data_IF_729562712038
#
_entry.id   IF_729562712038
#
_cell.length_a   1.000
_cell.length_b   1.000
_cell.length_c   1.000
_cell.angle_alpha   90.00
_cell.angle_beta   90.00
_cell.angle_gamma   90.00
#
_symmetry.space_group_name_H-M   'P 1'
#
loop_
_entity.id
_entity.type
_entity.pdbx_description
1 polymer ?
#
# COMPACT_ATOMS: atom_id res chain seq x y z
N UNK A 1 -10.02 4.67 -32.83
CA UNK A 1 -9.39 6.28 -32.45
C UNK A 1 -10.04 6.75 -32.01
N UNK A 2 -11.22 6.64 -32.24
CA UNK A 2 -12.03 8.45 -31.27
C UNK A 2 -12.12 8.18 -29.85
N UNK A 3 -12.57 7.43 -29.47
CA UNK A 3 -12.55 7.32 -28.03
C UNK A 3 -10.77 7.52 -26.90
N UNK A 4 -9.69 7.24 -27.69
CA UNK A 4 -8.54 7.71 -27.08
C UNK A 4 -8.12 9.64 -27.31
N UNK A 5 -8.80 9.94 -28.61
CA UNK A 5 -8.78 11.89 -28.40
C UNK A 5 -9.51 12.26 -27.63
N UNK A 6 -11.44 11.58 -27.57
CA UNK A 6 -11.71 12.21 -26.11
C UNK A 6 -10.95 11.97 -24.75
N UNK A 7 -10.18 11.01 -24.01
CA UNK A 7 -10.20 10.65 -23.46
C UNK A 7 -8.89 12.00 -22.69
N UNK A 8 -8.07 11.91 -24.11
CA UNK A 8 -7.03 12.84 -24.31
C UNK A 8 -7.99 14.79 -23.51
N UNK A 9 -8.83 14.71 -24.05
CA UNK A 9 -9.44 15.94 -24.25
C UNK A 9 -9.93 15.94 -22.97
N UNK A 10 -9.80 15.26 -21.91
CA UNK A 10 -11.16 15.24 -20.60
C UNK A 10 -9.86 15.42 -19.66
N UNK A 11 -10.69 17.37 -19.03
CA UNK A 11 -9.42 17.51 -18.17
C UNK A 11 -9.27 16.43 -16.45
N UNK A 12 -10.28 15.54 -16.70
CA UNK A 12 -10.69 14.91 -15.43
C UNK A 12 -9.29 13.52 -15.65
N UNK A 13 -8.99 13.25 -16.90
CA UNK A 13 -8.29 12.68 -16.86
C UNK A 13 -6.53 12.75 -16.67
N UNK A 14 -6.42 13.85 -17.22
CA UNK A 14 -5.14 15.22 -17.17
C UNK A 14 -5.20 15.30 -15.12
N UNK A 15 -5.57 15.61 -14.62
CA UNK A 15 -6.15 15.08 -13.35
C UNK A 15 -5.60 14.23 -12.55
N UNK A 16 -6.60 13.05 -12.84
CA UNK A 16 -6.37 11.96 -12.58
C UNK A 16 -5.05 11.06 -12.34
N UNK A 17 -4.39 11.71 -13.63
CA UNK A 17 -2.97 11.07 -13.79
C UNK A 17 -2.17 12.44 -12.91
N UNK A 18 -2.24 13.53 -13.01
CA UNK A 18 -1.07 14.02 -12.09
C UNK A 18 -1.51 13.73 -10.52
N UNK A 19 -2.71 13.22 -10.32
CA UNK A 19 -2.63 12.66 -8.64
C UNK A 19 -2.07 11.54 -8.79
N UNK A 20 -2.38 10.53 -9.56
CA UNK A 20 -1.51 9.33 -10.21
C UNK A 20 0.22 9.52 -9.78
N UNK A 21 0.92 10.24 -10.35
CA UNK A 21 1.75 10.87 -10.24
C UNK A 21 2.41 11.20 -9.00
N UNK A 22 1.65 11.94 -8.56
CA UNK A 22 2.00 12.78 -7.07
C UNK A 22 1.93 11.61 -6.67
N UNK A 23 1.08 10.50 -5.98
CA UNK A 23 0.83 9.69 -5.14
C UNK A 23 1.78 8.87 -5.52
N UNK A 24 2.19 8.59 -6.65
CA UNK A 24 3.83 7.35 -6.71
C UNK A 24 4.58 8.08 -6.20
N UNK A 25 5.24 9.46 -6.71
CA UNK A 25 6.50 10.27 -5.87
C UNK A 25 6.45 10.41 -4.78
N UNK A 26 5.08 10.63 -3.66
CA UNK A 26 4.88 10.67 -2.37
C UNK A 26 5.37 9.08 -1.60
N UNK A 27 4.44 8.01 -1.98
CA UNK A 27 5.18 6.66 -1.90
C UNK A 27 6.36 6.59 -2.10
N UNK A 28 6.97 6.88 -2.86
CA UNK A 28 8.35 7.04 -3.63
C UNK A 28 9.44 7.43 -3.09
N UNK A 29 8.99 8.41 -2.58
CA UNK A 29 9.86 9.11 -1.41
C UNK A 29 10.32 8.32 -0.17
N UNK A 30 9.21 7.83 0.82
CA UNK A 30 9.29 7.27 2.10
C UNK A 30 10.46 6.22 2.13
N UNK A 31 9.92 5.12 0.90
CA UNK A 31 10.82 3.83 0.42
C UNK A 31 12.66 4.36 0.20
N UNK A 32 12.54 5.47 -0.73
CA UNK A 32 14.27 5.90 -1.28
C UNK A 32 14.40 6.44 0.32
N UNK A 33 14.12 7.35 1.14
CA UNK A 33 14.32 7.89 2.46
C UNK A 33 15.12 6.73 3.41
N UNK A 34 14.27 5.92 3.50
CA UNK A 34 14.23 4.75 4.33
C UNK A 34 15.97 4.03 4.06
N UNK A 35 16.21 3.46 2.93
CA UNK A 35 16.78 3.18 2.38
C UNK A 35 18.51 4.16 2.40
N UNK A 36 18.19 5.26 1.82
CA UNK A 36 19.26 6.43 1.99
C UNK A 36 19.63 6.70 3.60
N UNK A 37 19.03 6.51 4.85
CA UNK A 37 19.21 6.80 5.98
C UNK A 37 20.13 5.28 6.45
N UNK A 38 19.83 4.48 6.19
CA UNK A 38 20.56 3.08 7.16
C UNK A 38 22.18 3.02 6.30
N UNK A 39 21.93 3.57 4.36
CA UNK A 39 23.75 3.34 3.95
C UNK A 39 24.07 4.58 4.44
N UNK A 40 23.23 5.51 4.89
CA UNK A 40 24.29 6.97 5.61
C UNK A 40 24.98 6.17 6.64
N UNK A 41 24.52 5.16 7.83
CA UNK A 41 25.00 4.86 8.81
C UNK A 41 26.28 3.41 8.86
N UNK A 42 26.54 3.75 7.54
CA UNK A 42 27.63 2.21 7.15
C UNK A 42 28.77 3.34 6.68
N UNK A 43 30.16 2.56 6.56
CA UNK A 43 30.97 3.01 6.44
C UNK A 43 31.26 3.82 4.51
N UNK A 44 32.11 4.86 4.73
CA UNK A 44 31.99 5.38 3.07
C UNK A 44 32.11 4.53 1.88
N UNK A 45 33.37 3.22 1.68
CA UNK A 45 33.31 2.34 1.18
C UNK A 45 32.51 1.52 1.01
N UNK A 46 31.57 1.62 1.97
CA UNK A 46 30.26 -0.07 2.03
C UNK A 46 29.21 1.42 1.47
N UNK A 47 28.85 2.02 1.66
CA UNK A 47 27.41 3.06 1.40
C UNK A 47 27.10 2.90 -0.12
N UNK A 48 27.77 3.06 -1.67
CA UNK A 48 27.35 2.92 -2.93
C UNK A 48 26.89 1.36 -3.02
N UNK A 49 27.75 0.26 -2.41
CA UNK A 49 27.43 -1.36 -2.44
C UNK A 49 25.88 -0.83 -1.99
N UNK A 50 25.79 -0.65 -0.63
CA UNK A 50 24.52 -1.01 0.28
C UNK A 50 23.56 -0.18 -0.33
N UNK A 51 23.65 1.27 -0.87
CA UNK A 51 22.11 1.76 -1.76
C UNK A 51 22.14 1.12 -2.92
N UNK A 52 22.89 0.82 -3.69
CA UNK A 52 22.55 -0.24 -4.93
C UNK A 52 21.70 -1.38 -4.68
N UNK A 53 22.44 -2.06 -3.74
CA UNK A 53 21.52 -3.34 -3.20
C UNK A 53 20.31 -2.89 -2.79
N UNK A 54 20.29 -1.87 -1.65
CA UNK A 54 19.00 -1.67 -0.79
C UNK A 54 17.95 -1.09 -2.22
N UNK A 55 18.37 -0.13 -3.37
CA UNK A 55 17.43 -0.01 -4.00
C UNK A 55 16.85 -1.22 -5.15
N UNK A 56 17.79 -1.94 -5.36
CA UNK A 56 17.47 -3.26 -6.03
C UNK A 56 16.39 -3.99 -5.24
N UNK A 57 17.09 -4.68 -4.12
CA UNK A 57 15.85 -5.19 -3.18
C UNK A 57 14.64 -4.56 -3.16
N UNK A 58 14.55 -3.09 -2.59
CA UNK A 58 13.23 -2.36 -2.67
C UNK A 58 12.33 -2.66 -4.05
N UNK A 59 13.16 -2.54 -5.10
CA UNK A 59 12.26 -2.64 -6.71
C UNK A 59 11.67 -4.01 -6.52
N UNK A 60 12.54 -4.65 -6.18
CA UNK A 60 12.23 -6.78 -6.48
C UNK A 60 10.97 -6.76 -5.15
N UNK A 61 10.91 -6.46 -4.00
CA UNK A 61 10.13 -6.63 -3.27
C UNK A 61 9.01 -5.60 -3.62
N UNK A 62 9.14 -4.61 -4.02
CA UNK A 62 7.73 -4.04 -4.69
C UNK A 62 7.27 -4.65 -5.81
N UNK A 63 7.80 -5.15 -6.78
CA UNK A 63 7.25 -5.88 -7.85
C UNK A 63 6.65 -7.28 -7.22
N UNK A 64 7.08 -7.95 -6.26
CA UNK A 64 6.79 -9.18 -5.51
C UNK A 64 5.35 -8.78 -5.09
N UNK A 65 5.11 -7.87 -4.18
CA UNK A 65 4.48 -7.57 -3.56
C UNK A 65 3.27 -6.73 -4.39
N UNK A 66 3.51 -6.21 -5.97
CA UNK A 66 2.57 -5.70 -6.49
C UNK A 66 1.96 -6.69 -7.33
N UNK A 67 2.59 -7.62 -7.51
CA UNK A 67 2.31 -8.95 -8.02
C UNK A 67 1.78 -10.01 -7.37
N UNK A 68 1.57 -10.56 -6.19
CA UNK A 68 1.17 -10.83 -4.90
C UNK A 68 -0.57 -10.13 -5.08
N UNK A 69 -0.44 -8.78 -5.44
CA UNK A 69 -1.82 -8.07 -5.26
C UNK A 69 -2.46 -7.83 -6.18
N UNK A 70 -1.56 -8.16 -7.77
CA UNK A 70 -2.38 -8.57 -9.23
C UNK A 70 -2.61 -9.70 -8.98
N UNK A 71 -2.29 -10.69 -8.35
CA UNK A 71 -2.53 -11.99 -8.81
C UNK A 71 -3.52 -12.21 -8.01
N UNK A 72 -3.72 -11.75 -6.59
CA UNK A 72 -5.03 -11.47 -5.07
C UNK A 72 -6.38 -10.69 -6.00
N UNK A 73 -6.24 -9.93 -6.43
CA UNK A 73 -7.32 -9.44 -7.20
C UNK A 73 -7.77 -10.24 -8.09
N UNK A 74 -7.65 -11.00 -8.86
CA UNK A 74 -7.99 -12.31 -9.72
C UNK A 74 -8.74 -13.09 -8.86
N UNK A 75 -8.42 -12.98 -7.90
CA UNK A 75 -8.97 -13.86 -6.64
C UNK A 75 -10.45 -13.59 -6.35
N UNK A 76 -11.40 -12.91 -7.17
CA UNK A 76 -13.07 -12.58 -7.28
C UNK A 76 -13.76 -13.64 -6.95
N UNK A 77 -13.37 -15.06 -7.09
CA UNK A 77 -14.12 -16.00 -6.47
C UNK A 77 -14.70 -15.73 -5.46
N UNK A 78 -15.97 -15.45 -5.49
CA UNK A 78 -16.49 -15.96 -4.01
C UNK A 78 -16.22 -17.45 -3.06
N UNK A 79 -15.59 -16.93 -1.77
CA UNK A 79 -15.54 -18.33 -1.24
C UNK A 79 -16.34 -18.33 -0.15
N UNK A 80 -16.59 -17.88 0.36
CA UNK A 80 -18.13 -17.57 1.63
C UNK A 80 -18.93 -16.88 1.02
N UNK A 81 -20.32 -17.55 1.31
CA UNK A 81 -21.16 -16.93 0.54
C UNK A 81 -22.62 -17.62 2.23
N UNK A 82 -22.66 -16.64 2.73
CA UNK A 82 -23.33 -16.85 4.08
C UNK A 82 -24.91 -17.06 3.50
N UNK A 83 -25.51 -16.86 1.87
CA UNK A 83 -27.00 -17.08 1.57
C UNK A 83 -28.01 -15.44 2.34
N UNK A 84 -27.20 -15.10 3.01
CA UNK A 84 -28.14 -13.78 3.92
C UNK A 84 -27.41 -12.52 2.46
N UNK A 85 -28.50 -12.14 1.79
CA UNK A 85 -29.19 -11.22 1.01
C UNK A 85 -29.68 -10.02 1.66
N UNK A 86 -29.29 -8.66 1.97
CA UNK A 86 -29.97 -7.70 2.35
C UNK A 86 -31.06 -7.33 1.29
N UNK A 87 -32.03 -6.37 2.03
CA UNK A 87 -33.43 -6.18 1.05
C UNK A 87 -32.78 -5.61 -0.34
N UNK A 88 -33.46 -5.13 -1.81
CA UNK A 88 -32.98 -4.94 -2.43
C UNK A 88 -32.97 -2.97 -2.53
N UNK A 89 -31.86 -2.66 -2.90
CA UNK A 89 -31.66 -1.33 -3.29
C UNK A 89 -32.36 -0.84 -4.47
N UNK A 90 -32.79 0.52 -4.16
CA UNK A 90 -33.22 1.10 -5.39
C UNK A 90 -33.16 0.69 -7.07
N UNK A 91 -31.87 0.21 -6.75
CA UNK A 91 -31.43 0.02 -8.54
C UNK A 91 -31.42 -1.53 -8.56
N UNK A 92 -32.47 -2.44 -7.70
CA UNK A 92 -32.61 -3.91 -8.03
C UNK A 92 -31.05 -4.27 -7.50
N UNK A 93 -29.69 -4.07 -6.72
CA UNK A 93 -28.91 -5.17 -6.44
C UNK A 93 -29.05 -5.37 -4.64
N UNK A 94 -28.72 -6.30 -4.06
CA UNK A 94 -28.70 -6.69 -2.39
C UNK A 94 -27.88 -5.53 -1.93
N UNK A 95 -28.17 -5.24 -0.92
CA UNK A 95 -27.82 -4.03 0.09
C UNK A 95 -26.53 -4.60 0.23
N UNK A 96 -26.39 -5.62 1.18
CA UNK A 96 -25.34 -6.38 1.64
C UNK A 96 -25.74 -7.51 1.21
N UNK A 97 -24.60 -7.74 0.30
CA UNK A 97 -24.57 -9.72 0.03
C UNK A 97 -22.98 -10.16 1.07
N UNK A 98 -23.50 -11.15 1.50
CA UNK A 98 -22.48 -11.72 2.97
C UNK A 98 -21.50 -12.98 1.97
N UNK A 99 -21.20 -12.24 1.13
CA UNK A 99 -20.16 -12.88 0.08
C UNK A 99 -18.65 -12.14 0.02
N UNK A 100 -18.45 -13.06 0.71
CA UNK A 100 -16.77 -12.78 1.67
C UNK A 100 -16.10 -13.07 0.18
N UNK A 101 -15.04 -12.45 -0.84
CA UNK A 101 -14.60 -13.09 -1.26
C UNK A 101 -12.98 -12.77 -0.43
N UNK A 102 -11.84 -13.57 -0.88
CA UNK A 102 -10.27 -13.67 -0.83
C UNK A 102 -9.83 -12.43 -0.42
N UNK A 103 -9.95 -11.02 -1.77
CA UNK A 103 -9.95 -10.00 -1.68
C UNK A 103 -10.13 -8.89 0.10
N UNK A 104 -11.25 -9.11 0.16
CA UNK A 104 -12.13 -8.68 1.32
C UNK A 104 -11.47 -9.16 3.07
N UNK A 105 -11.39 -10.30 3.02
CA UNK A 105 -10.53 -11.16 4.00
C UNK A 105 -8.96 -10.32 4.04
N UNK A 106 -8.36 -10.12 3.31
CA UNK A 106 -6.97 -9.69 2.99
C UNK A 106 -6.99 -8.41 3.54
N UNK A 107 -7.47 -7.55 2.70
CA UNK A 107 -7.38 -6.23 2.93
C UNK A 107 -8.06 -5.66 4.18
N UNK A 108 -8.73 -6.48 4.86
CA UNK A 108 -9.52 -6.40 6.45
C UNK A 108 -8.17 -6.62 7.25
N UNK A 109 -7.54 -7.51 7.17
CA UNK A 109 -6.32 -8.05 7.41
C UNK A 109 -5.20 -7.29 7.56
N UNK A 110 -5.23 -7.27 6.26
CA UNK A 110 -3.72 -5.86 5.76
C UNK A 110 -4.39 -4.50 6.65
N UNK A 111 -5.20 -4.40 6.60
CA UNK A 111 -5.53 -2.60 6.67
C UNK A 111 -4.88 -2.85 8.09
N UNK A 112 -5.81 -3.76 9.22
CA UNK A 112 -5.64 -4.26 10.85
C UNK A 112 -4.48 -3.88 10.86
N UNK A 113 -3.42 -5.13 9.94
CA UNK A 113 -1.91 -4.69 10.36
C UNK A 113 -1.17 -3.58 10.29
N UNK A 114 -1.72 -2.75 9.57
CA UNK A 114 -0.73 -1.36 9.02
C UNK A 114 -1.42 -0.91 10.02
N UNK A 115 -2.55 -0.84 10.57
CA UNK A 115 -3.35 0.19 11.82
C UNK A 115 -2.16 -0.14 13.12
N UNK A 116 -1.98 -1.43 13.49
CA UNK A 116 -1.32 -1.99 14.62
C UNK A 116 0.41 -1.45 14.53
N UNK A 117 1.04 -1.45 13.32
CA UNK A 117 2.08 -1.09 13.23
C UNK A 117 2.15 0.33 13.45
N UNK A 118 1.23 0.96 12.57
CA UNK A 118 1.86 2.49 12.64
C UNK A 118 1.61 2.74 14.21
N UNK A 119 0.11 2.47 14.94
CA UNK A 119 -0.02 2.79 15.93
C UNK A 119 1.13 1.99 17.30
N UNK A 120 2.05 1.26 16.44
CA UNK A 120 3.37 0.93 17.55
C UNK A 120 4.45 1.35 17.68
N UNK A 121 4.51 1.76 15.62
CA UNK A 121 5.76 2.88 15.46
C UNK A 121 6.28 4.11 16.47
N UNK A 122 4.73 4.61 16.34
CA UNK A 122 4.35 6.08 16.44
C UNK A 122 4.84 5.98 18.29
N UNK A 123 4.29 4.92 18.76
CA UNK A 123 4.47 4.66 20.42
C UNK A 123 5.71 4.80 20.40
N UNK A 124 6.96 4.07 19.64
CA UNK A 124 8.46 3.32 19.96
C UNK A 124 8.84 4.39 20.09
N UNK A 125 8.84 6.01 19.29
CA UNK A 125 9.38 7.23 19.18
C UNK A 125 8.60 8.53 19.89
N UNK A 126 7.86 7.69 20.61
CA UNK A 126 6.87 9.23 21.40
C UNK A 126 7.15 8.78 23.35
N UNK A 127 7.91 7.40 23.44
CA UNK A 127 8.47 7.44 24.50
C UNK A 127 9.75 7.98 24.93
N UNK A 128 10.19 9.43 25.28
CA UNK A 128 11.26 9.43 25.86
C UNK A 128 11.45 9.29 27.23
N UNK A 129 11.43 7.91 27.16
CA UNK A 129 11.81 7.70 28.68
C UNK A 129 13.38 8.55 29.40
N UNK A 130 13.38 9.77 30.01
CA UNK A 130 14.66 10.38 30.05
C UNK A 130 15.30 9.59 31.57
N UNK A 131 16.20 8.97 31.67
CA UNK A 131 17.35 8.75 33.14
C UNK A 131 16.75 8.21 33.96
N UNK A 132 16.97 6.56 34.27
CA UNK A 132 17.10 6.42 36.09
C UNK A 132 18.46 5.31 36.05
N UNK A 133 19.51 6.36 35.59
CA UNK A 133 20.33 5.19 35.90
C UNK A 133 21.31 5.46 36.38
N UNK A 134 20.71 6.14 37.83
CA UNK A 134 21.84 6.60 38.88
C UNK A 134 22.07 5.16 40.13
N UNK A 135 23.21 4.11 39.88
CA UNK A 135 23.97 3.59 40.70
C UNK A 135 25.55 2.74 40.05
#
# INVERSE_FOLDING_TARGET
MEGLVTLFQDPAVWAALLTLVVMEIVLGIDNLIFISIISNKLPEAQRQKARRIGISLALVMRLALLSVIAWLVGLTAIVVDFGLQGAPDAYGKPSFETAFSWRDIILIAGGLFLIWKATSEIHHNVDPNPNDDVF
#
